data_IF_534376423581
#
_entry.id   IF_534376423581
#
_cell.length_a   1.000
_cell.length_b   1.000
_cell.length_c   1.000
_cell.angle_alpha   90.00
_cell.angle_beta   90.00
_cell.angle_gamma   90.00
#
_symmetry.space_group_name_H-M   'P 1'
#
loop_
_entity.id
_entity.type
_entity.pdbx_description
1 polymer ?
#
# COMPACT_ATOMS: atom_id res chain seq x y z
N UNK A 1 -15.13 3.22 -0.32
CA UNK A 1 -14.48 2.11 -0.85
C UNK A 1 -14.08 2.51 -2.31
N UNK A 2 -12.38 3.31 -1.87
CA UNK A 2 -11.69 4.03 -3.30
C UNK A 2 -10.38 3.20 -3.38
N UNK A 3 -10.15 2.51 -4.37
CA UNK A 3 -8.64 1.99 -4.23
C UNK A 3 -7.55 3.47 -4.94
N UNK A 4 -6.64 3.43 -4.52
CA UNK A 4 -5.66 4.79 -5.36
C UNK A 4 -4.65 3.62 -5.33
N UNK A 5 -4.30 4.55 -6.64
CA UNK A 5 -2.53 3.78 -7.00
C UNK A 5 -1.64 3.91 -6.03
N UNK A 6 -0.54 3.01 -5.68
CA UNK A 6 0.69 3.36 -5.29
C UNK A 6 1.58 3.58 -6.06
N UNK A 7 2.18 5.20 -6.29
CA UNK A 7 2.82 5.35 -7.25
C UNK A 7 4.26 4.83 -7.40
N UNK A 8 4.76 4.99 -8.36
CA UNK A 8 6.34 4.14 -8.71
C UNK A 8 6.44 2.56 -7.69
N UNK A 9 4.83 1.61 -8.17
CA UNK A 9 4.86 0.55 -7.88
C UNK A 9 4.69 -0.33 -9.23
N UNK A 10 5.75 0.64 -10.36
CA UNK A 10 5.55 -0.66 -11.47
C UNK A 10 6.45 -1.65 -11.15
N UNK A 11 6.72 -2.58 -12.28
CA UNK A 11 7.93 -3.54 -12.68
C UNK A 11 9.27 -3.06 -12.27
N UNK A 12 9.57 -1.85 -13.15
CA UNK A 12 10.48 -1.26 -13.41
C UNK A 12 11.43 -0.07 -12.43
N UNK A 13 10.03 0.15 -11.60
CA UNK A 13 10.14 1.24 -11.04
C UNK A 13 9.93 2.53 -11.67
N UNK A 14 9.72 3.17 -12.86
CA UNK A 14 8.89 4.10 -13.58
C UNK A 14 7.87 4.42 -13.40
N UNK A 15 7.18 6.09 -13.53
CA UNK A 15 5.92 6.02 -13.55
C UNK A 15 5.63 5.69 -14.95
N UNK A 16 4.38 5.35 -14.50
CA UNK A 16 3.14 4.99 -15.52
C UNK A 16 2.49 4.19 -15.75
N UNK A 17 2.81 3.04 -15.10
CA UNK A 17 2.39 1.69 -14.90
C UNK A 17 2.34 0.93 -13.71
N UNK A 18 1.95 1.69 -12.79
CA UNK A 18 2.13 1.08 -11.18
C UNK A 18 1.04 0.08 -11.47
N UNK A 19 0.98 -1.09 -10.65
CA UNK A 19 0.72 -2.29 -10.51
C UNK A 19 -0.58 -2.39 -9.23
N UNK A 20 0.30 -2.04 -8.34
CA UNK A 20 -0.25 -1.40 -6.99
C UNK A 20 -1.41 -0.93 -6.45
N UNK A 21 -2.54 -0.60 -5.94
CA UNK A 21 -3.37 -0.25 -5.48
C UNK A 21 -3.34 -0.41 -3.38
N UNK A 22 -3.76 0.46 -3.44
CA UNK A 22 -4.35 0.63 -1.37
C UNK A 22 -5.82 1.09 -1.73
N UNK A 23 -6.44 0.42 -0.83
CA UNK A 23 -7.83 0.92 -0.03
C UNK A 23 -7.96 2.12 1.08
N UNK A 24 -8.20 3.20 0.40
CA UNK A 24 -8.12 4.62 0.88
C UNK A 24 -9.34 4.52 2.47
N UNK A 25 -9.70 4.00 2.17
CA UNK A 25 -11.31 3.59 3.48
C UNK A 25 -10.68 2.07 4.37
N UNK A 26 -9.38 1.71 4.07
CA UNK A 26 -8.99 0.63 4.97
C UNK A 26 -8.53 1.29 6.28
N UNK A 27 -8.67 0.67 7.44
CA UNK A 27 -8.78 1.42 8.79
C UNK A 27 -7.84 -0.65 9.40
N UNK A 28 -8.17 -0.08 10.94
CA UNK A 28 -7.88 -1.59 11.86
C UNK A 28 -8.35 -2.78 11.64
N UNK A 29 -9.76 -2.71 11.46
CA UNK A 29 -10.42 -3.65 10.68
C UNK A 29 -10.18 -4.76 9.73
N UNK A 30 -9.37 -4.12 8.85
CA UNK A 30 -8.95 -4.91 7.41
C UNK A 30 -7.83 -5.42 7.84
N UNK A 31 -7.19 -5.08 8.73
CA UNK A 31 -5.87 -5.98 9.45
C UNK A 31 -6.22 -6.22 10.68
N UNK A 32 -4.63 -6.35 11.96
CA UNK A 32 -4.51 -6.77 13.39
C UNK A 32 -5.10 -5.22 14.00
N UNK A 33 -6.32 -5.12 14.81
CA UNK A 33 -6.78 -3.97 15.32
C UNK A 33 -6.41 -3.47 17.00
N UNK A 34 -4.91 -3.92 16.86
CA UNK A 34 -4.21 -3.83 17.51
C UNK A 34 -2.75 -3.10 17.73
N UNK A 35 -2.57 -3.48 16.13
CA UNK A 35 -1.71 -2.64 15.66
C UNK A 35 -0.97 -1.33 15.98
N UNK A 36 -0.34 -0.73 16.46
CA UNK A 36 0.72 0.35 16.79
C UNK A 36 0.02 1.49 16.34
N UNK A 37 0.34 2.39 15.65
CA UNK A 37 -0.07 4.03 14.96
C UNK A 37 -1.36 4.55 14.93
N UNK A 38 -1.39 5.69 14.22
CA UNK A 38 -2.72 5.96 13.94
C UNK A 38 -3.20 5.47 12.54
N UNK A 39 -4.35 5.65 12.02
CA UNK A 39 -5.06 5.27 10.83
C UNK A 39 -5.35 6.59 10.04
N UNK A 40 -5.12 6.84 8.73
CA UNK A 40 -5.78 7.78 8.27
C UNK A 40 -5.76 7.62 6.65
N UNK A 41 -6.43 7.78 6.08
CA UNK A 41 -6.63 7.46 4.24
C UNK A 41 -6.32 6.05 4.07
N UNK A 42 -7.14 5.21 4.82
CA UNK A 42 -5.48 3.94 4.62
C UNK A 42 -4.42 3.27 5.10
N UNK A 43 -3.67 4.43 5.92
CA UNK A 43 -2.51 4.18 5.92
C UNK A 43 -2.38 4.28 7.28
N UNK A 44 -1.40 3.69 7.61
CA UNK A 44 -1.22 3.19 9.54
C UNK A 44 -0.09 3.97 9.61
N UNK A 45 0.43 4.90 10.09
CA UNK A 45 1.22 6.00 10.18
C UNK A 45 1.71 5.38 12.20
N UNK A 46 3.10 4.78 12.55
CA UNK A 46 3.80 4.90 13.43
C UNK A 46 4.56 5.80 13.58
N UNK A 47 4.70 7.07 14.42
CA UNK A 47 5.51 8.22 14.86
C UNK A 47 6.83 7.45 15.81
N UNK A 48 7.63 7.48 14.67
CA UNK A 48 9.44 7.21 15.76
C UNK A 48 9.30 7.94 16.55
N UNK A 49 10.19 7.68 17.54
CA UNK A 49 11.32 8.57 18.28
C UNK A 49 12.32 9.53 17.61
N UNK A 50 12.49 10.62 18.25
CA UNK A 50 13.52 11.20 17.27
C UNK A 50 13.28 11.84 16.07
N UNK A 51 14.71 12.05 15.12
CA UNK A 51 14.67 13.22 14.24
C UNK A 51 14.44 11.75 12.75
N UNK A 52 13.86 10.57 13.19
CA UNK A 52 13.37 9.65 11.49
C UNK A 52 11.93 10.25 11.13
N UNK A 53 12.12 9.33 10.14
CA UNK A 53 10.58 9.74 9.78
C UNK A 53 9.98 8.98 10.24
N UNK A 54 8.60 9.15 10.41
CA UNK A 54 7.40 8.37 10.55
C UNK A 54 7.68 6.84 9.75
N UNK A 55 7.33 5.49 10.32
CA UNK A 55 6.68 4.86 9.89
C UNK A 55 5.62 4.68 9.34
N UNK A 56 5.26 4.78 7.32
CA UNK A 56 3.89 4.65 7.22
C UNK A 56 3.83 3.13 6.78
N UNK A 57 2.60 2.59 6.75
CA UNK A 57 2.42 1.25 6.03
C UNK A 57 0.71 1.26 5.06
N UNK A 58 0.65 1.16 4.44
CA UNK A 58 -0.88 1.08 3.15
C UNK A 58 -1.62 -0.29 4.08
N UNK A 59 -2.80 -0.45 4.71
CA UNK A 59 -3.43 -1.06 5.27
C UNK A 59 -3.77 -2.46 4.75
N UNK A 60 -4.06 -2.13 3.44
CA UNK A 60 -4.50 -2.79 2.48
C UNK A 60 -4.11 -3.01 1.35
N UNK A 61 -3.81 -3.57 0.69
CA UNK A 61 -3.20 -3.40 -0.85
C UNK A 61 -3.75 -5.05 -1.84
N UNK A 62 -3.96 -4.49 -3.36
CA UNK A 62 -4.32 -5.15 -4.00
C UNK A 62 -3.18 -4.59 -5.41
N UNK A 63 -2.51 -6.46 -6.02
CA UNK A 63 -2.49 -5.44 -7.62
C UNK A 63 -3.63 -5.36 -8.57
N UNK A 64 -2.95 -5.07 -9.48
CA UNK A 64 -4.52 -4.84 -10.12
C UNK A 64 -3.96 -5.65 -11.63
N UNK A 65 -5.15 -6.63 -11.35
CA UNK A 65 -5.49 -7.69 -12.76
C UNK A 65 -4.56 -7.12 -13.78
N UNK A 66 -3.59 -7.32 -14.72
CA UNK A 66 -3.07 -7.25 -15.95
C UNK A 66 -2.97 -8.75 -16.46
N UNK A 67 -2.90 -8.50 -17.50
CA UNK A 67 -2.57 -9.61 -18.59
C UNK A 67 -1.08 -9.78 -19.00
N UNK A 68 -0.17 -8.90 -18.05
CA UNK A 68 1.63 -9.49 -18.69
C UNK A 68 1.84 -10.61 -17.79
N UNK A 69 2.14 -11.47 -18.86
CA UNK A 69 3.10 -12.88 -18.34
C UNK A 69 4.36 -12.49 -17.95
N UNK A 70 4.80 -12.18 -16.42
CA UNK A 70 5.93 -12.21 -15.10
C UNK A 70 6.74 -13.46 -15.41
N UNK A 71 6.47 -14.50 -16.38
CA UNK A 71 7.74 -15.45 -16.01
C UNK A 71 6.53 -16.54 -15.44
N UNK A 72 4.88 -16.58 -15.68
CA UNK A 72 4.37 -17.81 -15.36
C UNK A 72 4.38 -19.12 -16.07
N UNK A 73 4.63 -20.08 -15.59
CA UNK A 73 5.74 -21.51 -16.46
C UNK A 73 4.52 -21.82 -17.35
N UNK A 74 4.14 -21.65 -18.51
CA UNK A 74 3.37 -22.47 -20.23
C UNK A 74 3.37 -23.93 -19.83
#
# INVERSE_FOLDING_TARGET
MAWTVVLGSSEDGSAGDEIWQYENSATAAHTYPDANGSYSGGIRTFVTPGPSANQQTYVRCRMVADSVERGELS
#
